data_IF_554252044152
#
_entry.id   IF_554252044152
#
_cell.length_a   1.000
_cell.length_b   1.000
_cell.length_c   1.000
_cell.angle_alpha   90.00
_cell.angle_beta   90.00
_cell.angle_gamma   90.00
#
_symmetry.space_group_name_H-M   'P 1'
#
loop_
_entity.id
_entity.type
_entity.pdbx_description
1 polymer ?
#
# COMPACT_ATOMS: atom_id res chain seq x y z
N UNK A 1 7.86 3.86 -10.73
CA UNK A 1 6.94 4.38 -11.34
C UNK A 1 6.61 5.30 -10.78
N UNK A 2 6.63 5.49 -9.53
CA UNK A 2 6.36 7.13 -8.64
C UNK A 2 7.73 7.83 -9.12
N UNK A 3 8.69 7.67 -9.31
CA UNK A 3 9.76 8.66 -9.50
C UNK A 3 9.85 9.08 -11.13
N UNK A 4 9.24 8.08 -12.13
CA UNK A 4 9.24 9.00 -13.14
C UNK A 4 8.13 9.60 -13.38
N UNK A 5 6.97 9.43 -12.85
CA UNK A 5 5.93 10.24 -12.82
C UNK A 5 6.38 12.27 -12.27
N UNK A 6 7.22 12.19 -10.72
CA UNK A 6 7.22 13.24 -10.08
C UNK A 6 8.80 13.98 -10.44
N UNK A 7 9.76 13.03 -10.95
CA UNK A 7 10.86 13.88 -11.48
C UNK A 7 11.00 13.85 -13.00
N UNK A 8 10.39 12.97 -13.47
CA UNK A 8 10.09 13.84 -15.21
C UNK A 8 8.51 13.99 -16.13
N UNK A 9 7.72 13.72 -15.63
CA UNK A 9 6.06 13.75 -15.85
C UNK A 9 6.03 14.96 -15.33
N UNK A 10 5.89 15.02 -14.01
CA UNK A 10 4.81 16.38 -13.25
C UNK A 10 6.04 17.62 -13.56
N UNK A 11 6.57 17.80 -13.81
CA UNK A 11 7.99 19.02 -14.10
C UNK A 11 7.54 19.55 -15.64
N UNK A 12 7.51 18.33 -16.42
CA UNK A 12 7.40 18.74 -18.04
C UNK A 12 5.95 19.36 -18.14
N UNK A 13 4.40 18.61 -17.49
CA UNK A 13 3.29 19.25 -17.68
C UNK A 13 2.83 20.06 -16.97
N UNK A 14 3.59 20.68 -15.54
CA UNK A 14 3.37 21.89 -14.73
C UNK A 14 3.94 22.70 -16.33
N UNK A 15 2.27 24.47 -16.06
CA UNK A 15 2.56 24.80 -16.69
C UNK A 15 3.09 26.51 -15.79
N UNK A 16 3.80 27.46 -16.34
CA UNK A 16 3.87 28.44 -15.48
C UNK A 16 3.31 29.59 -16.83
N UNK A 17 2.90 30.70 -15.93
CA UNK A 17 2.42 31.46 -16.45
C UNK A 17 3.40 32.68 -17.82
N UNK A 18 4.68 32.81 -17.11
CA UNK A 18 5.94 33.18 -18.64
C UNK A 18 5.60 32.38 -19.59
N UNK A 19 6.21 31.07 -18.97
CA UNK A 19 6.41 30.12 -20.55
C UNK A 19 5.41 29.63 -21.54
N UNK A 20 3.71 29.60 -20.73
CA UNK A 20 3.02 28.71 -21.22
C UNK A 20 1.44 29.39 -21.08
N UNK A 21 1.50 30.75 -21.22
CA UNK A 21 0.05 31.49 -20.68
C UNK A 21 -0.96 31.10 -21.97
N UNK A 22 -0.36 30.57 -23.55
CA UNK A 22 -1.58 30.35 -24.14
C UNK A 22 -2.10 28.92 -24.24
N UNK A 23 -1.26 28.01 -23.97
CA UNK A 23 -1.60 26.62 -23.40
C UNK A 23 -3.09 26.78 -22.11
N UNK A 24 -2.17 27.61 -21.07
CA UNK A 24 -2.80 27.58 -20.13
C UNK A 24 -4.81 28.39 -20.20
N UNK A 25 -4.57 29.40 -21.55
CA UNK A 25 -5.86 30.09 -21.94
C UNK A 25 -6.77 29.11 -22.56
N UNK A 26 -6.33 28.18 -23.31
CA UNK A 26 -7.10 27.13 -23.76
C UNK A 26 -7.39 25.79 -22.73
N UNK A 27 -6.72 25.67 -22.06
CA UNK A 27 -7.09 24.32 -21.31
C UNK A 27 -8.67 25.13 -20.27
N UNK A 28 -8.11 26.31 -20.08
CA UNK A 28 -9.08 27.26 -18.82
C UNK A 28 -10.23 27.42 -19.71
N UNK A 29 -10.26 27.54 -21.25
CA UNK A 29 -11.47 27.70 -22.08
C UNK A 29 -12.24 26.33 -22.06
N UNK A 30 -11.55 25.23 -22.35
CA UNK A 30 -11.86 24.07 -22.48
C UNK A 30 -12.59 23.52 -20.62
N UNK A 31 -12.22 24.03 -19.85
CA UNK A 31 -12.40 23.81 -18.88
C UNK A 31 -12.20 25.26 -17.62
N UNK A 32 -13.76 25.88 -17.64
CA UNK A 32 -13.71 27.23 -17.64
C UNK A 32 -13.60 26.89 -15.60
N UNK A 33 -13.62 26.24 -15.05
CA UNK A 33 -13.04 25.49 -13.47
C UNK A 33 -11.37 25.97 -13.41
N UNK A 34 -10.90 25.84 -14.09
CA UNK A 34 -9.28 25.92 -13.80
C UNK A 34 -8.96 27.44 -13.47
N UNK A 35 -10.47 28.52 -14.12
CA UNK A 35 -9.71 30.16 -13.61
C UNK A 35 -9.41 30.13 -12.33
N UNK A 36 -10.17 29.55 -11.55
CA UNK A 36 -10.01 30.00 -10.31
C UNK A 36 -8.68 29.34 -10.02
N UNK A 37 -8.28 28.38 -10.10
CA UNK A 37 -7.09 27.77 -9.20
C UNK A 37 -5.93 28.68 -10.23
N UNK A 38 -5.81 28.50 -11.40
CA UNK A 38 -4.95 29.68 -12.34
C UNK A 38 -4.41 31.04 -11.39
N UNK A 39 -5.72 31.51 -11.18
CA UNK A 39 -5.98 33.37 -10.04
C UNK A 39 -4.95 32.55 -9.21
N UNK A 40 -5.66 32.09 -8.23
CA UNK A 40 -4.96 31.44 -7.24
C UNK A 40 -3.14 31.11 -7.17
N UNK A 41 -2.72 30.37 -8.08
CA UNK A 41 -1.75 30.03 -8.68
C UNK A 41 -0.83 31.04 -9.07
N UNK A 42 -1.19 32.35 -9.21
CA UNK A 42 -0.22 33.54 -9.25
C UNK A 42 -0.24 33.25 -11.06
N UNK A 43 -1.03 32.51 -12.15
CA UNK A 43 -1.12 32.13 -13.22
C UNK A 43 -0.64 30.55 -13.85
N UNK A 44 -0.53 30.29 -13.01
CA UNK A 44 0.67 29.23 -13.12
C UNK A 44 -0.35 27.52 -13.10
N UNK A 45 -0.31 26.21 -13.80
CA UNK A 45 -1.07 25.86 -13.47
C UNK A 45 0.18 24.42 -13.42
N UNK A 46 -0.57 23.44 -12.11
CA UNK A 46 -0.15 22.37 -11.77
C UNK A 46 -0.61 21.18 -13.11
N UNK A 47 1.03 20.00 -13.06
CA UNK A 47 0.73 19.40 -14.25
C UNK A 47 -0.69 17.84 -14.00
N UNK A 48 -1.19 18.02 -12.75
CA UNK A 48 -2.09 17.31 -12.43
C UNK A 48 -3.44 17.88 -13.20
N UNK A 49 -3.75 19.04 -13.27
CA UNK A 49 -4.96 19.64 -14.22
C UNK A 49 -4.55 20.04 -15.82
N UNK A 50 -3.72 18.90 -16.08
CA UNK A 50 -3.01 19.19 -17.28
C UNK A 50 -3.24 17.65 -17.66
N UNK A 51 -4.58 17.29 -18.84
CA UNK A 51 -4.87 15.99 -19.70
C UNK A 51 -3.60 15.53 -20.55
N UNK A 52 -2.79 16.56 -20.74
CA UNK A 52 -1.70 15.98 -21.48
C UNK A 52 -0.88 15.20 -20.56
N UNK A 53 -0.49 14.94 -19.08
CA UNK A 53 -0.50 14.06 -18.25
C UNK A 53 -0.74 12.97 -18.40
N UNK A 54 -1.71 13.02 -17.77
CA UNK A 54 -2.88 11.47 -17.64
C UNK A 54 -2.50 10.74 -18.96
N UNK A 55 -3.03 11.22 -19.97
CA UNK A 55 -2.45 10.89 -21.32
C UNK A 55 -1.54 9.91 -21.67
N UNK A 56 -0.24 10.96 -21.35
CA UNK A 56 1.35 10.60 -21.33
C UNK A 56 1.62 9.12 -20.52
N UNK A 57 1.27 9.54 -18.86
CA UNK A 57 0.71 8.10 -18.34
C UNK A 57 0.49 7.12 -18.69
N UNK A 58 -0.92 7.21 -19.30
CA UNK A 58 -1.69 6.01 -19.80
C UNK A 58 -0.97 4.93 -20.96
N UNK A 59 -0.44 5.88 -21.96
CA UNK A 59 0.25 5.39 -22.93
C UNK A 59 1.71 4.79 -23.02
N UNK A 60 2.44 5.66 -21.91
CA UNK A 60 3.90 4.86 -21.28
C UNK A 60 3.50 3.33 -20.63
N UNK A 61 2.56 3.99 -19.55
CA UNK A 61 2.65 2.60 -18.33
C UNK A 61 1.75 1.40 -19.12
N UNK A 62 0.81 1.91 -20.02
CA UNK A 62 -0.42 0.65 -20.54
C UNK A 62 0.70 -0.16 -21.76
N UNK A 63 1.07 0.73 -22.40
CA UNK A 63 2.11 0.01 -22.88
C UNK A 63 3.57 -1.09 -22.57
N UNK A 64 3.73 -0.27 -21.73
CA UNK A 64 5.04 -1.30 -20.89
C UNK A 64 4.02 -2.40 -20.06
N UNK A 65 2.90 -2.02 -19.67
CA UNK A 65 2.03 -3.26 -19.02
C UNK A 65 1.77 -4.21 -19.77
N UNK A 66 1.68 -3.68 -21.23
CA UNK A 66 1.19 -4.98 -22.31
C UNK A 66 2.21 -5.10 -23.05
N UNK A 67 3.77 -4.86 -23.31
CA UNK A 67 5.02 -5.56 -22.93
C UNK A 67 5.26 -6.74 -22.09
N UNK A 68 4.64 -6.57 -21.12
CA UNK A 68 5.30 -7.09 -20.15
C UNK A 68 4.43 -8.29 -20.17
N UNK A 69 3.12 -7.72 -20.02
CA UNK A 69 1.81 -9.23 -20.11
C UNK A 69 2.54 -10.47 -21.45
N UNK A 70 2.88 -9.09 -22.64
CA UNK A 70 3.53 -10.62 -23.72
C UNK A 70 4.68 -11.45 -23.59
N UNK A 71 5.43 -11.04 -22.81
CA UNK A 71 6.43 -11.15 -22.19
C UNK A 71 6.20 -12.74 -20.90
N UNK A 72 5.05 -12.54 -20.17
CA UNK A 72 4.55 -13.19 -19.12
C UNK A 72 3.84 -14.77 -20.09
N UNK A 73 3.08 -14.34 -20.71
CA UNK A 73 2.41 -15.47 -21.90
C UNK A 73 3.44 -16.19 -22.60
N UNK A 74 4.71 -15.28 -22.91
CA UNK A 74 5.62 -16.00 -24.06
C UNK A 74 6.88 -17.00 -23.23
N UNK A 75 6.79 -16.56 -21.53
CA UNK A 75 7.44 -17.53 -20.49
C UNK A 75 6.52 -18.77 -20.43
N UNK A 76 5.26 -18.07 -19.84
CA UNK A 76 4.31 -19.63 -19.50
C UNK A 76 4.40 -20.17 -20.48
N UNK A 77 3.95 -20.01 -22.04
CA UNK A 77 3.82 -20.68 -22.99
C UNK A 77 3.86 -22.59 -23.28
N UNK A 78 5.45 -22.87 -22.92
CA UNK A 78 6.01 -23.80 -22.72
C UNK A 78 5.83 -24.69 -21.26
N UNK A 79 5.41 -23.93 -20.61
CA UNK A 79 5.03 -24.47 -19.18
C UNK A 79 3.84 -24.78 -19.30
N UNK A 80 2.81 -24.19 -19.71
CA UNK A 80 1.02 -24.03 -19.57
C UNK A 80 1.12 -25.43 -20.37
N UNK A 81 1.06 -26.88 -19.62
CA UNK A 81 1.14 -28.13 -20.16
C UNK A 81 0.35 -28.90 -18.75
N UNK A 82 -0.25 -29.72 -18.87
CA UNK A 82 -0.97 -30.64 -18.02
C UNK A 82 -0.19 -31.56 -17.30
N UNK A 83 1.39 -31.69 -18.42
CA UNK A 83 2.40 -32.53 -17.41
C UNK A 83 3.05 -31.83 -16.21
N UNK A 84 2.87 -30.08 -15.77
CA UNK A 84 3.24 -29.66 -15.02
C UNK A 84 2.28 -29.18 -14.03
N UNK A 85 0.87 -28.95 -14.57
CA UNK A 85 0.00 -28.64 -13.30
C UNK A 85 -0.14 -29.96 -12.30
N UNK A 86 -0.27 -30.96 -12.60
CA UNK A 86 -0.31 -32.29 -11.37
C UNK A 86 -1.39 -32.86 -11.76
N UNK A 87 -1.60 -33.96 -11.54
CA UNK A 87 -2.67 -35.06 -11.94
C UNK A 87 -3.65 -35.09 -11.17
N UNK A 88 -4.09 -34.02 -10.56
CA UNK A 88 -5.74 -33.60 -9.89
C UNK A 88 -6.46 -33.66 -10.72
N UNK A 89 -7.89 -34.55 -10.27
CA UNK A 89 -8.98 -34.41 -11.30
C UNK A 89 -9.45 -32.61 -10.96
N UNK A 90 -9.69 -32.31 -11.74
CA UNK A 90 -10.37 -30.77 -11.94
C UNK A 90 -11.48 -30.45 -11.11
N UNK A 91 -11.45 -30.44 -9.90
CA UNK A 91 -13.02 -29.86 -9.38
C UNK A 91 -13.66 -28.72 -10.05
N UNK A 92 -15.14 -29.03 -10.35
CA UNK A 92 -15.95 -28.21 -10.40
C UNK A 92 -16.04 -27.04 -8.89
N UNK A 93 -15.56 -26.16 -9.00
CA UNK A 93 -16.01 -25.27 -7.81
C UNK A 93 -16.99 -24.21 -8.15
N UNK A 94 -18.13 -24.37 -7.32
CA UNK A 94 -19.73 -23.37 -7.16
C UNK A 94 -19.34 -22.16 -6.35
N UNK A 95 -20.27 -21.48 -6.42
CA UNK A 95 -20.76 -20.27 -5.85
C UNK A 95 -20.76 -20.82 -4.22
N UNK A 96 -21.41 -21.83 -3.97
CA UNK A 96 -21.66 -22.60 -2.82
C UNK A 96 -20.39 -22.99 -2.13
N UNK A 97 -19.38 -23.27 -2.58
CA UNK A 97 -17.92 -23.45 -2.29
C UNK A 97 -17.37 -22.36 -1.60
N UNK A 98 -17.40 -21.45 -1.99
CA UNK A 98 -16.93 -20.50 -1.23
C UNK A 98 -17.82 -19.94 -0.49
N UNK A 99 -19.24 -19.75 -0.45
CA UNK A 99 -19.70 -19.79 0.95
C UNK A 99 -19.01 -20.79 2.09
N UNK A 100 -19.18 -22.25 1.75
CA UNK A 100 -18.92 -23.12 2.68
C UNK A 100 -17.30 -23.00 3.20
N UNK A 101 -16.71 -22.75 2.29
CA UNK A 101 -15.50 -22.87 2.51
C UNK A 101 -15.02 -21.43 3.47
N UNK A 102 -15.81 -20.09 3.21
CA UNK A 102 -15.68 -19.20 4.45
C UNK A 102 -16.06 -19.29 5.48
N UNK A 103 -17.38 -20.09 5.46
CA UNK A 103 -18.34 -20.17 6.70
C UNK A 103 -17.54 -21.52 7.58
N UNK A 104 -16.89 -22.56 7.50
CA UNK A 104 -16.03 -23.59 8.06
C UNK A 104 -14.69 -23.31 8.17
N UNK A 105 -14.06 -22.72 7.32
CA UNK A 105 -12.48 -22.69 7.57
C UNK A 105 -12.05 -21.17 8.43
N UNK A 106 -11.83 -21.71 9.67
CA UNK A 106 -11.67 -20.91 10.73
C UNK A 106 -9.88 -19.85 10.44
N UNK A 107 -9.54 -20.54 9.57
CA UNK A 107 -8.31 -20.04 9.17
C UNK A 107 -8.15 -18.75 8.45
N UNK A 108 -9.12 -19.43 7.21
CA UNK A 108 -8.88 -18.06 6.16
C UNK A 108 -10.08 -16.73 6.33
N UNK A 109 -11.48 -17.35 7.24
CA UNK A 109 -12.06 -16.51 8.17
C UNK A 109 -10.94 -14.99 8.82
N UNK A 110 -10.06 -15.87 9.67
CA UNK A 110 -9.60 -14.58 10.84
C UNK A 110 -8.46 -14.11 9.63
N UNK A 111 -7.78 -15.14 8.63
CA UNK A 111 -7.14 -14.28 7.92
C UNK A 111 -7.41 -13.09 6.93
N UNK A 112 -8.82 -13.67 6.31
CA UNK A 112 -9.88 -12.57 5.72
C UNK A 112 -9.34 -10.80 6.60
N UNK A 113 -10.26 -11.07 7.92
CA UNK A 113 -10.48 -9.97 9.01
C UNK A 113 -9.12 -9.16 8.86
N UNK A 114 -8.31 -10.04 9.64
CA UNK A 114 -6.48 -9.39 9.79
C UNK A 114 -6.52 -8.83 7.93
N UNK A 115 -5.94 -9.52 6.96
CA UNK A 115 -5.82 -8.97 6.00
C UNK A 115 -6.35 -7.64 5.23
N UNK A 116 -7.85 -7.50 5.36
CA UNK A 116 -8.34 -6.59 4.77
C UNK A 116 -8.63 -5.42 5.94
N UNK A 117 -8.68 -5.30 7.05
CA UNK A 117 -8.65 -4.46 7.91
C UNK A 117 -6.95 -3.68 8.14
N UNK A 118 -6.23 -4.28 7.71
CA UNK A 118 -4.87 -3.82 7.39
C UNK A 118 -4.92 -2.90 6.33
N UNK A 119 -5.70 -3.74 5.46
CA UNK A 119 -4.86 -3.36 3.88
C UNK A 119 -6.00 -1.88 3.45
N UNK A 120 -7.16 -1.87 4.49
CA UNK A 120 -8.37 -1.03 4.11
C UNK A 120 -7.66 0.34 5.11
N UNK A 121 -6.68 0.18 6.24
CA UNK A 121 -6.13 1.78 6.77
C UNK A 121 -5.20 1.91 6.63
N UNK A 122 -4.24 0.64 6.16
CA UNK A 122 -2.69 0.86 4.93
C UNK A 122 -3.17 1.86 3.63
N UNK A 123 -4.57 1.49 3.44
CA UNK A 123 -4.91 2.07 1.94
C UNK A 123 -5.38 3.75 2.34
N UNK A 124 -5.82 3.94 3.27
CA UNK A 124 -6.59 5.28 3.43
C UNK A 124 -5.36 6.16 4.26
N UNK A 125 -4.06 5.10 5.15
CA UNK A 125 -2.61 6.12 5.18
C UNK A 125 -2.15 6.43 3.77
N UNK A 126 -2.32 6.05 2.92
CA UNK A 126 -1.48 6.12 1.50
C UNK A 126 -2.34 7.03 0.46
N UNK A 127 -3.12 6.81 1.08
CA UNK A 127 -3.83 7.81 -0.05
C UNK A 127 -3.66 9.70 -0.22
N UNK A 128 -4.25 9.80 -1.30
CA UNK A 128 -3.01 11.27 -1.88
C UNK A 128 -3.42 12.13 -0.89
N UNK A 129 -5.02 12.37 -0.86
CA UNK A 129 -5.10 13.79 -0.30
C UNK A 129 -4.42 13.75 1.89
N UNK A 130 -4.00 12.45 2.51
CA UNK A 130 -3.99 12.38 3.37
C UNK A 130 -2.11 12.68 3.52
N UNK A 131 -1.41 12.71 2.21
CA UNK A 131 -0.15 12.55 1.83
C UNK A 131 -0.10 14.27 1.71
N UNK A 132 -0.71 14.94 0.60
CA UNK A 132 -0.91 15.89 0.82
C UNK A 132 -0.58 17.06 1.06
N UNK A 133 -1.71 16.76 2.61
CA UNK A 133 -2.11 17.20 4.09
C UNK A 133 -0.59 16.96 4.56
N UNK A 134 -0.22 15.82 5.26
CA UNK A 134 0.93 15.75 5.74
C UNK A 134 2.23 16.20 5.27
N UNK A 135 2.63 16.47 3.80
CA UNK A 135 3.91 16.69 3.69
C UNK A 135 3.64 17.80 2.82
N UNK A 136 2.53 18.53 2.56
CA UNK A 136 2.18 19.90 2.18
C UNK A 136 2.23 20.47 2.60
N UNK A 137 0.78 20.26 3.55
CA UNK A 137 0.33 21.03 4.62
C UNK A 137 0.92 21.76 5.68
N UNK A 138 1.13 20.40 6.27
CA UNK A 138 1.58 20.70 7.55
C UNK A 138 3.32 20.12 7.43
N UNK A 139 3.88 19.79 7.03
CA UNK A 139 5.49 20.26 6.79
C UNK A 139 5.82 20.97 5.88
N UNK A 140 4.90 22.02 4.80
CA UNK A 140 5.29 22.71 4.03
C UNK A 140 6.10 22.44 2.63
N UNK A 141 6.16 20.91 2.56
CA UNK A 141 7.00 20.28 1.28
C UNK A 141 7.13 18.98 1.12
N UNK A 142 5.58 18.91 0.09
CA UNK A 142 5.16 17.72 0.17
C UNK A 142 6.25 16.98 -1.14
N UNK A 143 7.14 18.05 -2.05
CA UNK A 143 8.04 16.91 -3.49
C UNK A 143 9.07 16.41 -2.44
N UNK A 144 9.49 17.00 -1.61
CA UNK A 144 10.71 17.10 -0.51
C UNK A 144 10.62 15.29 -0.12
N UNK A 145 9.16 15.19 1.02
CA UNK A 145 8.89 14.41 1.52
C UNK A 145 8.75 12.97 0.75
N UNK A 146 7.95 13.15 -0.33
CA UNK A 146 7.15 12.42 -1.16
C UNK A 146 8.80 11.72 -2.07
N UNK A 147 9.76 12.25 -2.77
CA UNK A 147 10.99 11.89 -2.99
C UNK A 147 11.73 10.83 -1.93
N UNK A 148 11.99 11.58 -0.94
CA UNK A 148 12.24 10.70 0.28
C UNK A 148 11.48 9.22 0.35
N UNK A 149 10.47 9.10 0.52
CA UNK A 149 9.84 8.10 0.85
C UNK A 149 10.08 6.83 -0.28
N UNK A 150 9.93 7.31 -1.58
CA UNK A 150 9.61 6.70 -2.92
C UNK A 150 11.44 5.70 -2.81
N UNK A 151 12.64 6.82 -2.21
CA UNK A 151 13.55 6.08 -2.90
C UNK A 151 14.13 4.73 -1.04
N UNK A 152 13.41 5.54 -0.37
CA UNK A 152 13.63 4.68 1.20
C UNK A 152 13.03 3.29 1.03
N UNK A 153 11.49 3.34 0.38
CA UNK A 153 10.96 2.06 0.19
C UNK A 153 11.36 1.43 -0.42
N UNK A 154 12.22 1.21 -1.23
CA UNK A 154 12.90 0.11 -2.05
C UNK A 154 13.70 -1.00 -1.21
N UNK A 155 14.93 -0.19 -0.44
CA UNK A 155 16.01 -0.83 0.01
C UNK A 155 15.22 -1.66 1.97
N UNK A 156 14.00 -0.46 1.96
CA UNK A 156 13.22 -1.00 3.10
C UNK A 156 12.00 -2.19 2.97
N UNK A 157 11.90 -2.30 1.63
CA UNK A 157 10.83 -3.77 1.46
C UNK A 157 11.76 -4.62 0.97
N UNK A 158 12.94 -4.42 0.81
CA UNK A 158 13.93 -5.99 0.18
C UNK A 158 14.05 -6.49 1.71
N UNK A 159 14.99 -5.76 2.65
CA UNK A 159 15.29 -5.64 3.49
C UNK A 159 14.28 -6.35 4.77
N UNK A 160 12.64 -5.81 4.76
CA UNK A 160 11.88 -6.55 5.59
C UNK A 160 11.39 -7.61 4.43
N UNK A 161 11.37 -8.41 3.59
CA UNK A 161 11.23 -9.58 3.12
C UNK A 161 11.97 -10.18 3.41
N UNK A 162 13.72 -10.20 3.37
CA UNK A 162 14.59 -10.82 4.02
C UNK A 162 14.19 -11.14 4.95
N UNK A 163 13.83 -10.53 5.94
CA UNK A 163 14.04 -10.27 7.41
C UNK A 163 12.10 -11.43 8.11
N UNK A 164 11.21 -10.87 7.23
CA UNK A 164 10.49 -11.45 7.54
C UNK A 164 10.35 -13.37 7.55
N UNK A 165 11.12 -13.49 6.04
CA UNK A 165 11.59 -14.96 5.54
C UNK A 165 12.45 -15.79 6.75
N UNK A 166 13.44 -14.60 7.21
CA UNK A 166 14.12 -15.53 8.30
C UNK A 166 13.47 -15.51 9.83
N UNK A 167 12.44 -14.35 9.76
CA UNK A 167 11.20 -14.71 11.23
C UNK A 167 9.97 -15.78 11.03
N UNK A 168 9.68 -16.33 9.55
CA UNK A 168 8.54 -17.00 9.75
C UNK A 168 8.98 -18.11 9.74
N UNK A 169 10.54 -18.87 8.72
CA UNK A 169 11.33 -19.89 9.24
C UNK A 169 11.71 -20.43 10.90
N UNK A 170 11.40 -19.83 11.64
CA UNK A 170 11.88 -19.77 12.71
C UNK A 170 10.59 -20.04 13.50
N UNK A 171 9.57 -19.17 13.48
CA UNK A 171 9.06 -18.91 14.67
C UNK A 171 7.46 -18.89 14.05
N UNK A 172 7.51 -19.16 12.80
CA UNK A 172 5.89 -19.36 11.95
C UNK A 172 5.77 -18.68 11.34
N UNK A 173 4.56 -18.23 10.50
CA UNK A 173 3.87 -17.02 9.92
C UNK A 173 2.98 -16.32 10.51
N UNK A 174 2.24 -17.09 11.62
CA UNK A 174 1.40 -16.40 12.53
C UNK A 174 2.27 -15.12 13.58
N UNK A 175 3.34 -16.28 13.71
CA UNK A 175 4.58 -15.04 14.88
C UNK A 175 5.03 -14.19 13.91
N UNK A 176 5.16 -13.96 12.94
CA UNK A 176 6.02 -13.35 11.43
C UNK A 176 4.97 -12.40 11.66
N UNK A 177 3.53 -12.63 10.78
CA UNK A 177 2.74 -11.25 10.97
C UNK A 177 2.55 -10.39 12.80
N UNK A 178 2.46 -11.44 13.89
CA UNK A 178 2.32 -10.48 14.91
C UNK A 178 3.37 -9.58 15.26
N UNK A 179 4.96 -10.00 14.72
CA UNK A 179 5.89 -9.34 15.28
C UNK A 179 5.82 -7.94 14.69
N UNK A 180 5.28 -7.82 13.09
CA UNK A 180 5.12 -6.64 12.22
C UNK A 180 3.92 -5.86 13.06
N UNK A 181 2.60 -6.06 13.13
CA UNK A 181 1.93 -5.82 13.73
C UNK A 181 2.14 -5.39 15.11
N UNK A 182 2.47 -5.63 15.78
CA UNK A 182 3.20 -4.71 17.51
C UNK A 182 4.23 -3.36 16.75
N UNK A 183 5.14 -4.08 16.09
CA UNK A 183 6.14 -3.01 15.59
C UNK A 183 5.04 -1.94 15.02
N UNK A 184 4.34 -2.29 14.25
CA UNK A 184 3.11 -1.19 13.59
C UNK A 184 2.81 -0.49 14.60
N UNK A 185 2.65 -0.99 15.53
CA UNK A 185 1.49 -0.14 16.43
C UNK A 185 2.49 1.00 17.41
N UNK A 186 3.42 0.08 17.89
CA UNK A 186 4.48 0.85 18.23
C UNK A 186 5.33 1.79 17.45
N UNK A 187 5.52 1.68 16.59
CA UNK A 187 5.79 2.78 15.41
C UNK A 187 4.52 4.11 15.21
N UNK A 188 3.78 3.69 15.47
CA UNK A 188 2.85 4.24 15.47
C UNK A 188 2.65 5.38 16.69
N UNK A 189 2.56 5.17 17.58
CA UNK A 189 2.63 5.43 19.05
C UNK A 189 3.58 6.61 18.99
N UNK A 190 4.77 5.65 18.55
CA UNK A 190 5.98 6.93 18.35
C UNK A 190 5.83 7.91 17.44
N UNK A 191 5.90 7.59 16.54
CA UNK A 191 5.31 8.91 15.35
C UNK A 191 4.20 9.64 16.25
N UNK A 192 3.26 9.40 16.61
CA UNK A 192 2.30 10.43 17.43
C UNK A 192 3.08 11.30 18.34
N UNK A 193 3.58 10.53 19.22
CA UNK A 193 4.32 11.42 20.52
C UNK A 193 5.16 12.01 19.77
N UNK A 194 5.55 11.91 19.27
CA UNK A 194 6.76 12.90 18.13
C UNK A 194 6.26 13.97 17.50
N UNK A 195 5.12 13.88 17.04
CA UNK A 195 4.37 14.87 15.92
C UNK A 195 3.92 15.53 17.07
N UNK A 196 3.07 14.86 18.17
CA UNK A 196 2.76 16.10 19.19
C UNK A 196 3.43 16.64 20.39
N UNK A 197 4.43 16.49 20.27
CA UNK A 197 5.67 17.04 21.03
C UNK A 197 6.36 18.25 20.42
N UNK A 198 7.00 17.84 19.28
CA UNK A 198 7.10 18.72 18.32
C UNK A 198 6.82 19.77 17.37
N UNK A 199 4.97 19.42 17.44
CA UNK A 199 3.84 20.26 17.30
C UNK A 199 4.13 21.16 16.08
N UNK A 200 4.08 20.85 14.84
CA UNK A 200 4.35 21.32 13.52
C UNK A 200 3.22 22.17 13.37
N UNK A 201 2.75 23.02 14.64
CA UNK A 201 1.50 24.19 14.40
C UNK A 201 2.28 25.23 13.14
N UNK A 202 2.30 25.74 12.45
CA UNK A 202 2.44 26.51 11.46
C UNK A 202 3.89 26.86 11.25
N UNK A 203 4.74 26.31 11.41
CA UNK A 203 6.16 26.16 11.48
C UNK A 203 7.01 25.32 10.60
N UNK A 204 6.72 24.95 9.82
CA UNK A 204 6.91 24.33 8.27
C UNK A 204 8.78 24.40 8.47
N UNK A 205 9.21 25.28 8.81
CA UNK A 205 10.66 25.47 9.18
C UNK A 205 11.44 24.70 9.94
N UNK A 206 10.80 23.79 10.58
CA UNK A 206 11.09 22.45 11.23
C UNK A 206 10.95 21.74 11.09
N UNK A 207 10.21 21.89 10.04
CA UNK A 207 10.68 20.30 8.93
C UNK A 207 11.24 20.37 7.55
N UNK A 208 12.26 21.41 7.65
CA UNK A 208 12.81 21.41 6.40
C UNK A 208 13.75 20.31 5.31
N UNK A 209 13.38 19.62 4.27
CA UNK A 209 14.31 18.96 3.75
C UNK A 209 14.79 19.84 2.43
N UNK A 210 15.85 19.61 2.02
CA UNK A 210 15.66 20.37 0.65
C UNK A 210 15.30 19.08 -0.38
N UNK A 211 15.02 19.93 -1.52
CA UNK A 211 14.44 18.80 -2.84
C UNK A 211 15.21 18.27 -3.09
N UNK A 212 15.50 16.64 -3.34
CA UNK A 212 16.21 15.86 -3.92
C UNK A 212 15.12 14.96 -5.10
N UNK A 213 15.58 15.15 -6.20
CA UNK A 213 15.27 14.28 -7.00
C UNK A 213 16.33 13.06 -8.09
N UNK A 214 15.68 12.35 -8.01
CA UNK A 214 16.83 10.71 -8.39
C UNK A 214 17.26 11.07 -9.67
N UNK A 215 16.17 11.49 -11.11
CA UNK A 215 16.81 11.41 -12.18
C UNK A 215 17.64 12.71 -12.23
N UNK A 216 17.68 14.07 -11.56
CA UNK A 216 18.51 15.04 -11.19
C UNK A 216 19.60 15.07 -10.77
N UNK A 217 20.67 15.11 -11.57
CA UNK A 217 22.22 14.64 -10.54
C UNK A 217 22.56 16.14 -10.35
N UNK A 218 22.05 16.83 -10.53
CA UNK A 218 21.95 18.66 -9.92
C UNK A 218 21.71 18.60 -8.46
N UNK A 219 20.41 17.85 -8.57
CA UNK A 219 19.96 17.76 -6.38
C UNK A 219 20.64 16.89 -5.85
N UNK A 220 21.33 16.19 -6.39
CA UNK A 220 21.84 14.85 -5.44
C UNK A 220 22.86 15.52 -3.80
N UNK A 221 23.17 16.69 -4.65
CA UNK A 221 24.57 17.21 -3.52
C UNK A 221 23.85 18.02 -2.43
N UNK A 222 22.45 17.90 -2.55
CA UNK A 222 21.59 18.12 -1.65
C UNK A 222 20.58 16.90 -0.94
N UNK A 223 21.00 15.54 -0.75
CA UNK A 223 20.15 13.88 -0.26
C UNK A 223 20.37 14.33 1.27
N UNK A 224 21.74 14.75 1.65
CA UNK A 224 22.46 14.53 3.13
C UNK A 224 22.60 16.46 3.84
N UNK A 225 22.08 17.01 3.39
CA UNK A 225 22.76 18.88 3.65
C UNK A 225 21.44 19.59 3.78
N UNK A 226 21.55 20.19 4.58
CA UNK A 226 20.44 21.24 4.69
C UNK A 226 18.82 20.79 5.41
N UNK A 227 19.15 19.36 6.19
CA UNK A 227 17.68 18.56 6.94
C UNK A 227 18.24 19.51 8.00
N UNK A 228 16.75 19.77 8.72
CA UNK A 228 16.63 20.07 10.11
C UNK A 228 16.82 18.35 10.93
N UNK A 229 17.12 18.74 12.08
CA UNK A 229 16.84 17.55 13.18
C UNK A 229 16.02 16.91 13.52
N UNK A 230 14.89 17.94 13.46
CA UNK A 230 13.24 16.62 13.31
C UNK A 230 13.21 16.91 12.14
N UNK A 231 13.18 16.85 10.84
CA UNK A 231 13.28 16.17 9.49
C UNK A 231 13.19 15.13 9.63
N UNK A 232 15.05 14.83 10.00
CA UNK A 232 15.70 13.41 9.98
C UNK A 232 15.03 12.54 10.99
N UNK A 233 15.18 13.26 12.20
CA UNK A 233 14.31 12.27 13.10
C UNK A 233 13.03 11.31 13.04
N UNK A 234 11.79 12.31 12.04
CA UNK A 234 10.39 11.68 11.38
C UNK A 234 11.48 11.32 10.39
N UNK A 235 11.60 11.32 9.39
CA UNK A 235 12.26 10.65 8.21
C UNK A 235 12.61 8.96 8.53
N UNK A 236 13.75 9.36 9.61
CA UNK A 236 14.24 8.25 10.36
C UNK A 236 12.99 6.88 11.26
N UNK A 237 12.28 7.90 12.13
CA UNK A 237 10.79 7.20 12.17
C UNK A 237 10.15 6.41 11.62
N UNK A 238 9.72 7.13 10.43
CA UNK A 238 8.60 6.57 9.56
C UNK A 238 9.27 5.48 8.61
N UNK A 239 10.89 5.85 8.26
CA UNK A 239 11.84 4.56 7.96
C UNK A 239 11.59 3.34 8.36
N UNK A 240 11.85 3.40 9.76
CA UNK A 240 11.42 2.21 10.86
C UNK A 240 10.03 1.40 11.00
N UNK A 241 9.35 2.29 11.11
CA UNK A 241 7.79 2.08 10.72
C UNK A 241 7.15 1.41 9.84
N UNK A 242 7.86 1.77 8.38
CA UNK A 242 7.55 1.70 7.47
C UNK A 242 7.69 -0.10 6.96
N UNK A 243 9.17 -0.51 7.47
CA UNK A 243 10.21 -1.51 6.97
C UNK A 243 9.30 -2.53 8.12
N UNK A 244 8.64 -2.31 9.08
CA UNK A 244 8.60 -3.24 10.21
C UNK A 244 7.00 -3.61 9.88
N UNK A 245 5.70 -2.84 9.42
CA UNK A 245 4.91 -2.43 8.57
C UNK A 245 5.15 -3.37 7.45
N UNK A 246 6.04 -3.33 6.71
CA UNK A 246 6.28 -4.77 5.38
C UNK A 246 6.36 -5.95 5.59
N UNK A 247 6.66 -5.82 7.17
CA UNK A 247 7.34 -7.64 7.55
C UNK A 247 5.20 -8.22 7.44
N UNK A 248 4.38 -7.24 8.20
CA UNK A 248 2.86 -7.74 7.88
C UNK A 248 2.38 -8.08 6.83
N UNK A 249 2.45 -7.00 5.91
CA UNK A 249 1.81 -7.55 4.78
C UNK A 249 2.62 -8.32 3.74
N UNK A 250 3.57 -8.33 3.95
CA UNK A 250 4.30 -9.73 2.88
C UNK A 250 3.64 -10.97 2.99
N UNK A 251 3.36 -11.44 4.65
CA UNK A 251 3.27 -12.86 4.82
C UNK A 251 2.04 -12.95 4.57
N UNK A 252 1.16 -12.17 4.29
CA UNK A 252 -0.59 -12.57 4.01
C UNK A 252 -0.13 -13.94 3.05
N UNK A 253 0.14 -13.20 1.59
CA UNK A 253 0.51 -14.35 0.82
C UNK A 253 1.07 -15.64 0.76
N UNK A 254 2.14 -16.06 1.86
CA UNK A 254 2.30 -17.72 2.41
C UNK A 254 1.20 -18.30 3.17
N UNK A 255 0.37 -17.27 4.09
CA UNK A 255 -0.75 -17.55 4.96
C UNK A 255 -1.61 -17.87 3.99
N UNK A 256 -2.21 -17.39 2.81
CA UNK A 256 -3.37 -18.23 2.03
C UNK A 256 -3.06 -19.41 1.61
N UNK A 257 -1.84 -19.42 1.25
CA UNK A 257 -1.27 -20.66 0.65
C UNK A 257 -1.57 -21.53 2.03
N UNK A 258 -1.21 -21.90 3.37
CA UNK A 258 -1.56 -22.20 4.42
C UNK A 258 -3.06 -22.40 4.61
N UNK A 259 -3.58 -21.78 4.51
CA UNK A 259 -4.97 -21.98 4.33
C UNK A 259 -5.91 -22.62 3.22
N UNK A 260 -5.17 -23.11 2.41
CA UNK A 260 -5.51 -23.74 1.36
C UNK A 260 -4.92 -25.30 1.51
N UNK A 261 -3.83 -25.37 2.47
CA UNK A 261 -3.64 -26.97 2.63
C UNK A 261 -4.22 -27.03 4.02
N UNK A 262 -4.94 -26.16 4.93
CA UNK A 262 -5.66 -26.58 6.09
C UNK A 262 -7.02 -26.77 5.40
N UNK A 263 -7.62 -26.24 4.30
CA UNK A 263 -8.62 -27.15 3.19
C UNK A 263 -8.71 -28.04 2.98
N UNK A 264 -7.06 -28.96 2.58
CA UNK A 264 -7.07 -29.99 2.35
C UNK A 264 -7.28 -31.18 3.13
N UNK A 265 -6.78 -30.79 4.42
CA UNK A 265 -6.59 -31.14 5.84
C UNK A 265 -7.79 -31.32 5.88
N UNK A 266 -8.27 -30.28 6.21
CA UNK A 266 -10.23 -31.11 6.69
C UNK A 266 -11.21 -31.52 5.67
N UNK A 267 -10.95 -31.20 4.72
CA UNK A 267 -11.73 -31.63 3.34
C UNK A 267 -11.67 -32.56 2.45
N UNK A 268 -10.53 -32.92 2.12
CA UNK A 268 -9.48 -33.60 1.30
C UNK A 268 -9.70 -33.17 -0.22
N UNK A 269 -10.05 -32.19 -0.46
CA UNK A 269 -10.82 -30.95 -1.79
C UNK A 269 -9.01 -30.17 -2.07
N UNK A 270 -8.38 -30.46 -2.80
CA UNK A 270 -7.61 -29.65 -3.28
C UNK A 270 -7.93 -28.74 -4.33
N UNK A 271 -8.53 -26.71 -3.75
CA UNK A 271 -8.92 -26.02 -4.46
C UNK A 271 -8.50 -24.61 -4.09
N UNK A 272 -7.19 -24.88 -4.34
CA UNK A 272 -6.20 -23.31 -4.07
C UNK A 272 -6.26 -21.95 -4.96
N UNK A 273 -7.13 -22.48 -5.91
CA UNK A 273 -7.39 -20.88 -6.42
C UNK A 273 -8.88 -20.12 -5.92
N UNK A 274 -9.37 -21.29 -5.17
CA UNK A 274 -10.49 -20.89 -4.61
C UNK A 274 -10.39 -19.84 -3.45
N UNK A 275 -9.04 -20.27 -2.53
CA UNK A 275 -8.53 -19.40 -1.28
C UNK A 275 -7.94 -17.88 -2.15
N UNK A 276 -7.26 -18.15 -2.83
CA UNK A 276 -7.10 -16.80 -3.49
C UNK A 276 -7.84 -15.91 -4.35
N UNK A 277 -8.73 -16.28 -4.40
CA UNK A 277 -9.84 -15.58 -5.41
C UNK A 277 -10.63 -15.06 -4.64
N UNK A 278 -11.43 -15.91 -3.15
CA UNK A 278 -12.24 -15.43 -2.15
C UNK A 278 -11.00 -14.16 -1.13
N UNK A 279 -9.25 -14.67 -0.96
CA UNK A 279 -8.96 -13.04 -0.43
C UNK A 279 -8.81 -12.59 -0.99
N UNK A 280 -8.57 -12.05 -2.73
CA UNK A 280 -8.57 -10.87 -3.39
C UNK A 280 -10.14 -10.25 -3.71
N UNK A 281 -10.77 -11.10 -3.86
CA UNK A 281 -12.31 -10.33 -3.75
C UNK A 281 -12.55 -9.62 -2.67
N UNK A 282 -12.19 -10.13 -1.10
CA UNK A 282 -12.50 -9.33 -0.21
C UNK A 282 -11.92 -8.55 0.16
N UNK A 283 -10.16 -8.73 0.07
CA UNK A 283 -9.33 -7.66 -0.25
C UNK A 283 -9.89 -6.02 -0.92
N UNK A 284 -10.09 -6.57 -2.32
CA UNK A 284 -10.20 -5.45 -2.86
C UNK A 284 -11.86 -4.77 -2.84
N UNK A 285 -12.76 -5.27 -2.37
CA UNK A 285 -14.23 -4.89 -1.72
C UNK A 285 -13.35 -3.71 -0.44
N UNK A 286 -12.54 -4.19 -0.05
CA UNK A 286 -12.75 -3.66 1.29
C UNK A 286 -11.70 -1.99 1.33
N UNK A 287 -10.86 -2.46 0.63
CA UNK A 287 -9.65 -1.10 0.45
C UNK A 287 -10.17 -0.27 -0.35
N UNK A 288 -11.47 -0.51 -1.19
CA UNK A 288 -12.25 0.49 -2.35
C UNK A 288 -12.95 1.35 -1.35
N UNK A 289 -13.39 0.98 -0.04
CA UNK A 289 -13.48 1.77 1.08
C UNK A 289 -12.20 2.75 1.71
N UNK A 290 -11.32 2.75 1.06
CA UNK A 290 -10.28 3.57 2.28
C UNK A 290 -10.60 5.56 1.71
N UNK A 291 -10.84 5.25 -0.06
CA UNK A 291 -11.58 6.85 -0.28
C UNK A 291 -12.77 7.12 0.37
N UNK A 292 -14.22 6.82 0.69
CA UNK A 292 -14.53 7.14 1.44
C UNK A 292 -14.46 7.07 2.89
N UNK A 293 -13.59 6.36 3.59
CA UNK A 293 -13.02 7.08 4.86
C UNK A 293 -12.53 8.52 4.76
N UNK A 294 -11.60 8.56 4.03
CA UNK A 294 -10.80 9.22 4.28
C UNK A 294 -11.85 10.40 3.78
N UNK A 295 -12.96 11.05 3.01
CA UNK A 295 -14.00 12.31 2.63
C UNK A 295 -14.45 11.72 4.23
N UNK A 296 -14.92 10.97 4.63
CA UNK A 296 -15.65 11.06 6.23
C UNK A 296 -14.79 12.06 6.60
N UNK A 297 -13.12 11.37 6.94
CA UNK A 297 -12.18 12.18 8.01
C UNK A 297 -12.45 13.52 8.09
N UNK A 298 -12.28 13.83 6.75
CA UNK A 298 -12.36 15.61 5.54
C UNK A 298 -13.62 16.46 5.92
N UNK A 299 -14.24 15.30 5.49
CA UNK A 299 -15.87 16.52 5.68
C UNK A 299 -16.05 16.99 7.42
N UNK A 300 -15.85 15.48 8.26
CA UNK A 300 -16.28 16.10 9.67
C UNK A 300 -15.05 17.57 10.38
N UNK A 301 -14.47 18.04 9.53
CA UNK A 301 -13.53 19.15 9.58
C UNK A 301 -13.82 20.42 8.78
N UNK A 302 -15.22 20.00 7.53
CA UNK A 302 -15.36 21.37 6.89
C UNK A 302 -14.96 20.85 5.50
N UNK A 303 -14.49 20.34 5.09
CA UNK A 303 -14.45 19.75 3.34
C UNK A 303 -15.51 19.33 3.09
N UNK A 304 -16.56 19.21 2.69
CA UNK A 304 -17.29 18.66 2.21
C UNK A 304 -17.70 18.36 0.85
N UNK A 305 -17.36 19.75 0.02
CA UNK A 305 -17.70 19.84 -1.79
C UNK A 305 -16.40 19.58 -2.08
N UNK A 306 -15.18 20.14 -1.54
CA UNK A 306 -13.66 19.43 -2.21
C UNK A 306 -13.00 19.09 -1.23
N UNK A 307 -12.06 18.24 -1.27
CA UNK A 307 -10.93 17.70 -0.25
C UNK A 307 -9.35 18.89 -0.42
N UNK A 308 -8.88 19.25 0.89
CA UNK A 308 -7.70 19.98 0.77
C UNK A 308 -6.95 19.62 -0.25
N UNK A 309 -6.05 20.93 -0.87
CA UNK A 309 -4.98 20.24 -1.86
C UNK A 309 -3.97 21.34 -1.30
N UNK A 310 -3.01 21.36 -1.94
CA UNK A 310 -1.48 21.56 -1.84
C UNK A 310 -1.19 23.58 -1.15
N UNK A 311 -2.96 24.13 -1.99
CA UNK A 311 -2.91 25.43 -1.90
C UNK A 311 -3.86 25.82 -0.66
N UNK A 312 -4.40 24.84 -0.07
CA UNK A 312 -5.23 24.78 0.87
C UNK A 312 -4.29 25.57 2.42
N UNK A 313 -4.81 26.55 2.87
CA UNK A 313 -4.08 27.00 4.37
C UNK A 313 -4.46 25.92 5.66
N UNK A 314 -2.97 25.94 6.31
CA UNK A 314 -3.25 24.97 7.44
C UNK A 314 -4.20 25.43 8.04
N UNK A 315 -5.20 23.87 9.22
CA UNK A 315 -6.29 24.23 10.12
C UNK A 315 -5.85 23.24 10.90
N UNK A 316 -6.06 23.13 12.45
CA UNK A 316 -6.22 22.01 13.45
C UNK A 316 -7.03 21.30 12.91
N UNK A 317 -8.10 21.76 11.79
CA UNK A 317 -8.92 20.63 11.64
C UNK A 317 -8.42 19.33 10.86
N UNK A 318 -7.51 20.11 9.72
CA UNK A 318 -6.20 19.61 8.76
C UNK A 318 -5.77 18.64 9.71
N UNK A 319 -5.17 19.05 10.29
CA UNK A 319 -3.75 18.38 11.56
C UNK A 319 -4.59 16.98 11.97
N UNK A 320 -5.67 17.57 12.41
CA UNK A 320 -6.51 15.96 13.31
C UNK A 320 -6.70 14.54 12.34
N UNK A 321 -7.56 15.44 11.20
CA UNK A 321 -8.27 14.69 10.20
C UNK A 321 -6.92 13.54 9.29
N UNK A 322 -6.19 14.27 9.34
CA UNK A 322 -4.13 13.71 8.50
C UNK A 322 -3.74 12.85 9.77
N UNK A 323 -3.49 13.39 10.83
CA UNK A 323 -3.16 12.10 11.81
C UNK A 323 -4.00 10.90 12.43
N UNK A 324 -5.38 11.37 12.37
CA UNK A 324 -6.73 10.66 12.22
C UNK A 324 -6.15 9.30 11.41
N UNK A 325 -6.06 9.76 9.81
CA UNK A 325 -6.07 9.30 8.86
C UNK A 325 -4.64 8.26 8.53
N UNK A 326 -3.83 9.15 8.77
CA UNK A 326 -2.31 8.43 8.67
C UNK A 326 -1.44 7.40 10.10
N UNK A 327 -2.08 8.10 10.89
CA UNK A 327 -1.68 6.94 12.41
C UNK A 327 -2.77 6.52 13.47
N UNK A 328 -4.05 7.12 13.36
CA UNK A 328 -4.93 6.56 14.62
C UNK A 328 -5.49 5.49 13.95
N UNK A 329 -6.07 5.61 12.21
CA UNK A 329 -6.73 4.28 12.34
C UNK A 329 -5.71 3.17 11.43
N UNK A 330 -4.66 3.21 11.12
CA UNK A 330 -3.61 1.78 10.99
C UNK A 330 -3.66 1.15 12.69
N UNK A 331 -3.69 1.74 13.24
CA UNK A 331 -3.65 1.54 15.06
C UNK A 331 -4.97 0.57 14.72
N UNK A 332 -6.12 0.88 14.53
CA UNK A 332 -7.25 -0.20 14.75
C UNK A 332 -6.82 -1.25 14.07
N UNK A 333 -6.95 -0.76 12.61
CA UNK A 333 -6.39 -2.10 12.28
C UNK A 333 -5.36 -2.76 12.47
N UNK A 334 -4.39 -2.85 13.09
CA UNK A 334 -3.13 -3.49 13.54
C UNK A 334 -4.23 -3.78 15.21
N UNK A 335 -4.73 -3.95 15.78
CA UNK A 335 -5.54 -4.59 17.13
C UNK A 335 -6.61 -5.21 16.22
N UNK A 336 -7.44 -4.77 15.27
CA UNK A 336 -8.10 -6.04 14.59
C UNK A 336 -7.37 -7.02 14.19
N UNK A 337 -6.15 -7.14 13.71
CA UNK A 337 -5.35 -7.85 13.23
C UNK A 337 -4.80 -8.76 14.23
N UNK A 338 -4.27 -8.17 15.74
CA UNK A 338 -4.08 -8.86 17.12
C UNK A 338 -5.27 -9.90 17.38
N UNK A 339 -6.22 -9.26 17.52
CA UNK A 339 -7.74 -10.05 17.72
C UNK A 339 -8.13 -11.16 16.67
N UNK A 340 -7.65 -11.20 15.09
CA UNK A 340 -7.87 -11.87 14.31
C UNK A 340 -6.73 -12.69 14.60
N UNK A 341 -5.83 -12.54 15.23
CA UNK A 341 -4.67 -13.74 14.73
C UNK A 341 -4.54 -14.63 16.53
N UNK A 342 -5.27 -13.73 17.73
CA UNK A 342 -5.60 -14.79 18.71
C UNK A 342 -6.07 -15.89 18.49
N UNK A 343 -7.21 -15.71 17.34
CA UNK A 343 -8.00 -16.93 16.82
C UNK A 343 -7.75 -17.66 15.83
N UNK A 344 -6.58 -16.83 15.13
CA UNK A 344 -6.06 -18.13 14.00
C UNK A 344 -5.10 -19.50 14.56
N UNK A 345 -5.86 -20.64 13.91
CA UNK A 345 -5.36 -21.67 14.78
C UNK A 345 -4.30 -22.32 13.88
N UNK A 346 -3.35 -22.10 12.45
CA UNK A 346 -2.43 -22.15 12.15
C UNK A 346 -1.20 -21.74 12.73
N UNK A 347 -0.65 -22.65 14.04
CA UNK A 347 0.93 -22.34 14.42
C UNK A 347 1.77 -22.78 13.36
N UNK A 348 3.12 -22.87 13.71
CA UNK A 348 4.49 -23.64 13.01
C UNK A 348 4.19 -25.48 13.22
N UNK A 349 3.76 -25.84 14.51
CA UNK A 349 3.22 -26.89 15.14
C UNK A 349 2.33 -27.82 14.15
N UNK A 350 0.91 -26.98 13.85
CA UNK A 350 -0.11 -27.28 13.49
C UNK A 350 -0.03 -26.98 11.87
N UNK A 351 1.14 -26.93 11.37
CA UNK A 351 1.11 -26.78 10.31
C UNK A 351 2.21 -27.10 10.04
N UNK A 352 3.27 -27.98 10.23
CA UNK A 352 4.17 -29.29 10.24
C UNK A 352 3.08 -30.78 10.64
N UNK A 353 2.40 -30.72 11.03
CA UNK A 353 1.58 -31.85 10.91
C UNK A 353 0.33 -31.58 10.14
N UNK A 354 0.00 -30.79 9.47
CA UNK A 354 -0.88 -30.54 7.81
C UNK A 354 0.07 -31.21 6.80
N UNK A 355 1.41 -30.85 6.95
CA UNK A 355 1.98 -30.89 5.75
C UNK A 355 2.57 -32.25 5.74
N UNK A 356 2.77 -33.12 6.87
CA UNK A 356 2.83 -34.50 7.15
C UNK A 356 1.86 -35.16 6.68
N UNK A 357 0.14 -34.67 7.27
CA UNK A 357 -1.01 -35.66 6.57
C UNK A 357 -0.67 -35.68 5.17
N UNK A 358 -0.82 -34.29 4.38
CA UNK A 358 -0.90 -34.21 2.79
C UNK A 358 0.49 -34.83 2.21
N UNK A 359 1.52 -34.87 2.96
CA UNK A 359 2.38 -36.18 2.02
C UNK A 359 2.02 -37.28 2.54
N UNK A 360 1.18 -37.73 3.52
CA UNK A 360 0.89 -38.94 3.13
C UNK A 360 -0.37 -39.29 2.36
N UNK A 361 -1.03 -38.38 2.26
CA UNK A 361 -2.29 -38.29 1.15
C UNK A 361 -1.78 -38.43 -0.17
N UNK A 362 -0.59 -37.52 -0.59
CA UNK A 362 0.07 -37.68 -1.78
C UNK A 362 0.80 -39.23 -1.95
N UNK A 363 1.59 -39.90 -1.04
CA UNK A 363 1.56 -40.80 -1.46
C UNK A 363 0.98 -41.96 -1.74
N UNK A 364 -0.13 -42.05 -0.73
CA UNK A 364 -1.23 -42.65 -0.81
C UNK A 364 -2.05 -42.93 -2.80
N UNK A 365 -2.01 -41.59 -3.09
CA UNK A 365 -2.75 -41.25 -4.18
C UNK A 365 -1.43 -41.79 -5.19
N UNK A 366 -0.60 -41.49 -4.98
CA UNK A 366 0.52 -41.83 -6.10
C UNK A 366 1.00 -43.76 -6.10
N UNK A 367 0.51 -43.97 -4.59
CA UNK A 367 0.70 -45.58 -4.66
C UNK A 367 -0.48 -46.38 -5.33
N UNK A 368 -1.35 -45.64 -5.76
CA UNK A 368 -2.37 -46.43 -6.46
C UNK A 368 -2.55 -46.07 -7.72
N UNK A 369 -1.60 -45.36 -8.16
CA UNK A 369 -1.87 -44.93 -9.73
C UNK A 369 -1.02 -45.91 -10.20
N UNK A 370 0.21 -46.34 -9.76
CA UNK A 370 1.56 -47.30 -10.29
C UNK A 370 0.78 -48.62 -10.06
#
# INVERSE_FOLDING_TARGET
FPIIVTDVLVPKFTLTAEANAAEIASLVAQNPALAGIVEKSGGSLSAFYNPGLFTTMQLMFGGLSAVFAVCAIIALWRKDNPKYFGLGTTQKVGIKDYVDTLAHNRAIQMLVVSASTDKLFMSTKSNATVMICLFGIIFGNYAAYSSYSQITSIPICLISILLMNKIARQMGQKASMLVGTWGGIIGSIAITLFLFFFNPKGDASKFSLPAFRLIRPDTWGTLFTGWTTTALIFVLLVIAWSGVQALSSSIVITMTADCADYEVYRTGKYVPGLMGTLFSFVDKLVSSLAATVVALFYSMVGFKDALPDTMTPYSDGIFWATIGCFVLLPIVGWLCNVVAMHFYPLTKEKMEEIQAEIGRIKAEAAAKQA
#
